data_IF_188372842852
#
_entry.id   IF_188372842852
#
_cell.length_a   1.000
_cell.length_b   1.000
_cell.length_c   1.000
_cell.angle_alpha   90.00
_cell.angle_beta   90.00
_cell.angle_gamma   90.00
#
_symmetry.space_group_name_H-M   'P 1'
#
loop_
_entity.id
_entity.type
_entity.pdbx_description
1 polymer ?
#
# COMPACT_ATOMS: atom_id res chain seq x y z
N UNK A 1 7.23 -73.89 6.04
CA UNK A 1 6.71 -73.27 7.21
C UNK A 1 7.41 -71.45 7.66
N UNK A 2 6.63 -70.17 7.45
CA UNK A 2 7.10 -69.50 7.26
C UNK A 2 6.79 -68.81 9.11
N UNK A 3 7.60 -68.78 9.98
CA UNK A 3 7.41 -68.37 11.42
C UNK A 3 6.90 -66.88 11.59
N UNK A 4 5.86 -66.64 12.09
CA UNK A 4 5.24 -65.22 12.05
C UNK A 4 5.86 -65.16 13.89
N UNK A 5 6.50 -63.52 13.11
CA UNK A 5 7.65 -62.73 14.25
C UNK A 5 6.72 -62.67 14.94
N UNK A 6 6.33 -62.96 16.04
CA UNK A 6 5.01 -62.08 17.07
C UNK A 6 5.61 -60.80 17.73
N UNK A 7 4.96 -59.78 16.90
CA UNK A 7 5.64 -58.24 17.70
C UNK A 7 5.07 -58.39 19.13
N UNK A 8 5.90 -58.67 20.11
CA UNK A 8 5.88 -58.79 21.50
C UNK A 8 5.50 -56.95 22.00
N UNK A 9 4.30 -56.69 21.97
CA UNK A 9 4.24 -55.42 22.72
C UNK A 9 4.84 -55.26 23.99
N UNK A 10 5.79 -54.50 24.33
CA UNK A 10 6.80 -53.86 25.26
C UNK A 10 5.38 -53.91 26.30
N UNK A 11 5.53 -54.15 27.94
CA UNK A 11 4.49 -54.30 28.95
C UNK A 11 4.58 -52.60 29.35
N UNK A 12 3.47 -51.88 29.36
CA UNK A 12 3.84 -50.24 29.96
C UNK A 12 4.40 -50.22 31.00
N UNK A 13 5.41 -50.31 31.54
CA UNK A 13 5.75 -50.11 32.92
C UNK A 13 6.36 -48.71 33.41
N UNK A 14 5.06 -48.06 34.13
CA UNK A 14 5.21 -46.68 34.80
C UNK A 14 5.91 -46.35 36.48
N UNK A 15 7.20 -46.72 36.31
CA UNK A 15 7.56 -46.91 37.67
C UNK A 15 7.94 -45.20 38.17
N UNK A 16 7.04 -44.87 38.78
CA UNK A 16 6.94 -43.22 38.90
C UNK A 16 8.16 -43.23 40.23
N UNK A 17 8.48 -43.88 41.66
CA UNK A 17 9.60 -43.88 41.87
C UNK A 17 10.88 -43.74 41.80
N UNK A 18 11.45 -44.20 40.64
CA UNK A 18 13.02 -44.27 39.79
C UNK A 18 12.62 -42.91 39.02
N UNK A 19 11.46 -42.39 38.52
CA UNK A 19 11.36 -41.22 38.01
C UNK A 19 11.34 -40.26 38.72
N UNK A 20 10.96 -40.25 39.84
CA UNK A 20 11.15 -39.16 40.85
C UNK A 20 12.53 -38.98 41.51
N UNK A 21 13.15 -40.41 41.73
CA UNK A 21 14.81 -40.17 42.14
C UNK A 21 15.48 -39.52 41.46
N UNK A 22 15.59 -40.00 39.86
CA UNK A 22 16.39 -39.40 38.83
C UNK A 22 16.20 -38.09 38.68
N UNK A 23 14.15 -37.43 39.02
CA UNK A 23 13.81 -36.28 39.00
C UNK A 23 15.06 -34.85 40.10
N UNK A 24 14.79 -35.96 41.32
CA UNK A 24 15.90 -35.04 42.59
C UNK A 24 17.22 -35.25 42.30
N UNK A 25 17.40 -36.21 41.81
CA UNK A 25 19.33 -36.02 41.41
C UNK A 25 19.53 -34.92 39.79
N UNK A 26 18.77 -34.65 39.18
CA UNK A 26 18.73 -33.57 37.98
C UNK A 26 18.77 -32.18 38.23
N UNK A 27 17.63 -32.15 39.13
CA UNK A 27 16.72 -30.80 39.48
C UNK A 27 17.83 -29.72 40.07
N UNK A 28 18.03 -28.86 39.57
CA UNK A 28 18.73 -27.73 40.11
C UNK A 28 17.55 -27.15 41.12
N UNK A 29 18.62 -26.49 42.34
CA UNK A 29 17.97 -25.87 43.51
C UNK A 29 16.78 -24.90 43.47
N UNK A 30 15.70 -24.70 43.91
CA UNK A 30 14.67 -24.06 44.02
C UNK A 30 14.96 -22.70 44.60
N UNK A 31 16.26 -22.25 44.55
CA UNK A 31 16.60 -21.30 45.54
C UNK A 31 17.24 -20.25 44.32
N UNK A 32 17.80 -20.75 43.35
CA UNK A 32 18.25 -20.13 42.22
C UNK A 32 17.79 -18.96 41.78
N UNK A 33 18.12 -17.64 41.52
CA UNK A 33 17.58 -16.55 40.92
C UNK A 33 17.06 -16.91 39.69
N UNK A 34 16.03 -15.82 39.25
CA UNK A 34 15.40 -16.31 37.97
C UNK A 34 16.38 -16.04 36.68
N UNK A 35 17.32 -15.40 36.99
CA UNK A 35 18.12 -14.97 36.17
C UNK A 35 19.04 -16.16 34.95
N UNK A 36 19.06 -16.58 36.11
CA UNK A 36 19.97 -18.32 35.70
C UNK A 36 19.23 -19.42 35.14
N UNK A 37 17.86 -19.57 35.59
CA UNK A 37 16.72 -20.47 34.85
C UNK A 37 16.21 -20.11 33.49
N UNK A 38 15.76 -18.77 33.84
CA UNK A 38 15.07 -18.08 32.58
C UNK A 38 13.41 -19.54 32.17
N UNK A 39 13.14 -19.93 33.26
CA UNK A 39 11.97 -20.77 33.14
C UNK A 39 11.19 -20.60 33.48
N UNK A 40 9.71 -20.25 32.79
CA UNK A 40 8.39 -20.13 32.53
C UNK A 40 7.61 -21.04 32.51
N UNK A 41 6.88 -21.64 33.64
CA UNK A 41 5.63 -22.67 34.38
C UNK A 41 4.42 -21.84 33.82
N UNK A 42 3.42 -22.28 32.87
CA UNK A 42 2.31 -21.82 32.09
C UNK A 42 1.33 -22.03 34.01
N UNK A 43 0.45 -21.30 34.35
CA UNK A 43 -0.16 -21.55 35.74
C UNK A 43 -1.26 -22.23 34.88
N UNK A 44 -1.64 -22.29 33.74
CA UNK A 44 -3.02 -22.82 33.37
C UNK A 44 -2.61 -23.49 32.24
N UNK A 45 -3.38 -25.07 32.29
CA UNK A 45 -2.68 -25.81 31.19
C UNK A 45 -3.73 -24.99 29.96
N UNK A 46 -2.86 -25.81 28.99
CA UNK A 46 -3.27 -25.53 27.52
C UNK A 46 -4.62 -26.04 27.23
N UNK A 47 -5.57 -25.59 27.32
CA UNK A 47 -7.27 -25.60 26.73
C UNK A 47 -7.08 -25.44 25.19
N UNK A 48 -6.82 -26.80 24.17
CA UNK A 48 -7.45 -26.57 23.18
C UNK A 48 -8.62 -27.28 22.38
N UNK A 49 -9.62 -26.26 22.17
CA UNK A 49 -10.88 -26.91 21.80
C UNK A 49 -11.14 -28.51 20.81
N UNK A 50 -9.89 -27.73 19.77
CA UNK A 50 -9.68 -28.74 18.77
C UNK A 50 -8.01 -28.75 18.01
N UNK A 51 -7.89 -30.22 18.68
CA UNK A 51 -6.29 -30.25 18.36
C UNK A 51 -5.85 -30.59 17.00
N UNK A 52 -7.14 -30.90 15.71
CA UNK A 52 -6.54 -30.63 14.25
C UNK A 52 -6.66 -29.54 13.67
N UNK A 53 -7.13 -28.66 14.47
CA UNK A 53 -7.46 -27.32 13.92
C UNK A 53 -5.77 -26.03 14.20
N UNK A 54 -5.05 -26.11 13.05
CA UNK A 54 -3.63 -25.40 13.67
C UNK A 54 -3.56 -24.18 13.51
N UNK A 55 -4.55 -23.27 13.23
CA UNK A 55 -4.78 -21.59 14.06
C UNK A 55 -5.24 -21.45 14.48
N UNK A 56 -5.62 -22.35 15.66
CA UNK A 56 -6.42 -22.33 16.91
C UNK A 56 -5.45 -22.66 17.87
N UNK A 57 -4.82 -23.94 17.56
CA UNK A 57 -3.57 -24.14 18.20
C UNK A 57 -2.60 -22.96 18.28
N UNK A 58 -2.31 -22.48 16.99
CA UNK A 58 -0.99 -21.52 17.29
C UNK A 58 -1.30 -20.60 17.49
N UNK A 59 -2.44 -20.00 17.76
CA UNK A 59 -2.95 -19.06 18.59
C UNK A 59 -2.88 -18.99 20.25
N UNK A 60 -3.32 -20.42 20.81
CA UNK A 60 -3.17 -20.25 22.28
C UNK A 60 -1.84 -20.60 22.37
N UNK A 61 -0.44 -20.96 21.84
CA UNK A 61 0.68 -21.09 21.11
C UNK A 61 1.30 -20.00 21.78
N UNK A 62 1.31 -19.25 21.24
CA UNK A 62 1.19 -17.10 20.84
C UNK A 62 0.95 -17.00 22.54
N UNK A 63 -0.23 -16.81 22.90
CA UNK A 63 -0.80 -16.46 23.95
C UNK A 63 0.20 -16.67 24.81
N UNK A 64 0.11 -18.23 25.31
CA UNK A 64 0.93 -18.44 26.57
C UNK A 64 2.32 -18.29 26.25
N UNK A 65 2.82 -18.10 25.10
CA UNK A 65 4.48 -17.92 25.01
C UNK A 65 4.24 -15.93 25.39
N UNK A 66 3.45 -15.27 24.62
CA UNK A 66 3.44 -14.01 25.00
C UNK A 66 3.22 -13.45 26.48
N UNK A 67 2.30 -14.35 27.28
CA UNK A 67 2.15 -14.23 29.13
C UNK A 67 3.80 -14.33 29.46
N UNK A 68 4.05 -15.88 29.15
CA UNK A 68 5.24 -16.04 29.56
C UNK A 68 6.75 -15.20 29.61
N UNK A 69 6.57 -14.63 28.11
CA UNK A 69 7.27 -13.16 27.89
C UNK A 69 7.12 -12.22 28.89
N UNK A 70 5.70 -11.66 29.14
CA UNK A 70 5.22 -11.10 29.95
C UNK A 70 5.47 -10.54 31.39
N UNK A 71 5.48 -11.53 31.82
CA UNK A 71 5.71 -12.03 33.23
C UNK A 71 7.39 -12.21 33.49
N UNK A 72 8.22 -12.99 32.80
CA UNK A 72 9.31 -12.96 32.42
C UNK A 72 10.30 -11.36 32.28
N UNK A 73 9.23 -10.57 32.19
CA UNK A 73 10.19 -9.24 31.45
C UNK A 73 10.01 -8.32 33.01
N UNK A 74 8.78 -8.84 33.83
CA UNK A 74 8.38 -8.21 35.15
C UNK A 74 9.56 -8.40 36.09
N UNK A 75 9.92 -10.07 36.08
CA UNK A 75 10.93 -10.64 36.94
C UNK A 75 12.59 -10.01 36.64
N UNK A 76 12.71 -9.38 35.52
CA UNK A 76 13.97 -9.16 34.94
C UNK A 76 14.45 -7.65 35.48
N UNK A 77 13.35 -6.78 34.95
CA UNK A 77 12.73 -5.37 35.58
C UNK A 77 13.21 -5.48 37.12
N UNK A 78 12.51 -6.26 37.79
CA UNK A 78 12.93 -6.45 39.28
C UNK A 78 14.35 -6.44 39.55
N UNK A 79 15.14 -7.69 38.92
CA UNK A 79 16.57 -7.49 39.18
C UNK A 79 17.52 -6.83 38.37
N UNK A 80 16.93 -6.13 37.37
CA UNK A 80 17.72 -5.01 36.95
C UNK A 80 18.36 -5.55 35.82
N UNK A 81 17.54 -6.38 35.27
CA UNK A 81 18.93 -7.10 34.04
C UNK A 81 17.78 -6.57 32.57
N UNK A 82 18.64 -5.82 31.64
CA UNK A 82 18.83 -5.30 30.44
C UNK A 82 18.08 -6.56 29.67
N UNK A 83 17.22 -6.48 29.27
CA UNK A 83 16.16 -7.51 28.39
C UNK A 83 16.02 -6.87 26.77
N UNK A 84 16.44 -5.53 26.63
CA UNK A 84 15.87 -5.02 25.37
C UNK A 84 16.97 -5.10 24.34
N UNK A 85 16.98 -5.77 23.12
CA UNK A 85 18.17 -5.55 22.44
C UNK A 85 18.25 -4.08 21.75
N UNK A 86 19.52 -3.29 21.85
CA UNK A 86 19.66 -2.10 21.14
C UNK A 86 19.88 -1.76 19.57
N UNK A 87 19.10 -0.63 18.92
CA UNK A 87 19.15 -0.79 17.68
C UNK A 87 20.64 -0.87 17.21
N UNK A 88 21.65 -0.31 17.59
CA UNK A 88 23.11 0.06 17.51
C UNK A 88 24.15 -1.07 17.80
N UNK A 89 23.83 -2.25 18.32
CA UNK A 89 24.41 -3.43 18.85
C UNK A 89 23.90 -4.36 18.02
N UNK A 90 25.32 -4.19 16.94
CA UNK A 90 25.83 -5.66 15.47
C UNK A 90 26.08 -6.34 16.38
N UNK A 91 25.89 -7.93 16.73
CA UNK A 91 25.72 -8.87 17.13
C UNK A 91 26.05 -10.11 15.98
N UNK A 92 26.36 -10.82 15.65
CA UNK A 92 25.60 -12.61 15.08
C UNK A 92 24.24 -12.38 15.24
N UNK A 93 23.64 -12.20 14.39
CA UNK A 93 22.17 -13.12 14.36
C UNK A 93 21.98 -14.48 14.05
N UNK A 94 21.10 -15.38 14.46
CA UNK A 94 20.34 -16.40 14.02
C UNK A 94 20.72 -16.44 12.63
N UNK A 95 19.86 -15.71 12.15
CA UNK A 95 19.58 -15.59 10.58
C UNK A 95 20.37 -14.31 10.17
N UNK A 96 21.39 -14.65 8.73
CA UNK A 96 21.90 -13.80 7.79
C UNK A 96 20.39 -12.44 6.87
N UNK A 97 21.32 -11.30 7.31
CA UNK A 97 20.62 -10.13 6.55
C UNK A 97 20.22 -10.63 5.11
N UNK A 98 20.96 -11.18 4.32
CA UNK A 98 20.93 -11.90 3.11
C UNK A 98 19.68 -12.52 2.69
N UNK A 99 19.60 -13.79 3.98
CA UNK A 99 18.16 -14.13 4.65
C UNK A 99 17.16 -13.72 4.10
N UNK A 100 17.00 -12.67 5.85
CA UNK A 100 16.28 -11.86 5.88
C UNK A 100 15.82 -10.31 4.52
N UNK A 101 16.59 -10.18 3.45
CA UNK A 101 16.66 -9.36 2.59
C UNK A 101 15.85 -10.84 1.59
N UNK A 102 16.19 -11.60 1.31
CA UNK A 102 14.61 -12.40 0.44
C UNK A 102 13.51 -13.06 0.96
N UNK A 103 13.15 -12.99 2.61
CA UNK A 103 12.11 -12.67 3.16
C UNK A 103 11.34 -11.29 2.70
N UNK A 104 12.14 -10.42 2.85
CA UNK A 104 11.18 -9.24 2.95
C UNK A 104 10.82 -8.80 1.37
N UNK A 105 11.88 -9.57 0.32
CA UNK A 105 11.59 -9.51 -0.91
C UNK A 105 10.56 -10.36 -1.32
N UNK A 106 9.79 -11.23 -0.79
CA UNK A 106 8.84 -12.11 -0.87
C UNK A 106 7.85 -11.47 -0.30
N UNK A 107 7.80 -11.02 0.98
CA UNK A 107 6.71 -10.25 1.48
C UNK A 107 6.18 -9.37 0.65
N UNK A 108 7.19 -8.35 0.20
CA UNK A 108 6.73 -7.23 -0.72
C UNK A 108 6.34 -7.66 -1.97
N UNK A 109 6.59 -8.84 -2.69
CA UNK A 109 6.13 -9.29 -3.80
C UNK A 109 4.44 -9.49 -3.36
N UNK A 110 4.30 -10.45 -2.75
CA UNK A 110 3.32 -10.96 -2.07
C UNK A 110 1.90 -9.94 -1.82
N UNK A 111 2.78 -8.83 -1.51
CA UNK A 111 1.53 -7.27 -1.07
C UNK A 111 1.33 -6.98 -2.55
N UNK A 112 2.19 -6.51 -3.46
CA UNK A 112 2.26 -5.79 -4.68
C UNK A 112 1.36 -7.10 -5.17
N UNK A 113 1.32 -7.62 -5.34
CA UNK A 113 0.74 -9.43 -6.07
C UNK A 113 -1.16 -9.21 -5.57
N UNK A 114 -1.33 -8.82 -3.99
CA UNK A 114 -2.86 -8.53 -3.93
C UNK A 114 -3.02 -7.05 -4.46
N UNK A 115 -1.98 -6.20 -4.08
CA UNK A 115 -2.78 -4.68 -4.37
C UNK A 115 -3.34 -4.86 -5.96
N UNK A 116 -2.31 -5.31 -6.82
CA UNK A 116 -2.39 -5.48 -8.40
C UNK A 116 -3.76 -6.18 -8.67
N UNK A 117 -4.04 -7.47 -7.66
CA UNK A 117 -5.31 -8.03 -7.86
C UNK A 117 -6.40 -7.19 -7.68
N UNK A 118 -6.40 -6.09 -6.82
CA UNK A 118 -7.58 -5.40 -6.03
C UNK A 118 -7.69 -4.08 -6.72
N UNK A 119 -6.58 -3.67 -7.75
CA UNK A 119 -6.92 -2.88 -8.31
C UNK A 119 -7.14 -3.22 -9.88
N UNK A 120 -7.05 -4.41 -10.40
CA UNK A 120 -7.46 -4.93 -11.43
C UNK A 120 -9.36 -5.18 -11.13
N UNK A 121 -9.69 -5.66 -9.64
CA UNK A 121 -10.69 -5.65 -9.78
C UNK A 121 -11.43 -4.43 -9.66
N UNK A 122 -11.32 -3.25 -8.84
CA UNK A 122 -11.59 -1.96 -9.20
C UNK A 122 -11.61 -1.73 -10.54
N UNK A 123 -10.87 -1.70 -11.04
CA UNK A 123 -10.78 -1.09 -12.62
C UNK A 123 -11.68 -1.78 -13.13
N UNK A 124 -11.74 -3.42 -13.20
CA UNK A 124 -13.36 -3.74 -13.90
C UNK A 124 -14.49 -3.15 -13.64
N UNK A 125 -14.53 -3.39 -12.31
CA UNK A 125 -15.86 -2.64 -12.12
C UNK A 125 -16.02 -0.68 -12.33
N UNK A 126 -14.83 -0.43 -12.35
CA UNK A 126 -15.09 1.32 -13.17
C UNK A 126 -15.01 1.89 -14.47
N UNK A 127 -14.75 0.17 -15.12
CA UNK A 127 -15.15 0.12 -16.69
C UNK A 127 -16.36 -0.39 -16.86
N UNK A 128 -16.67 -1.12 -15.92
CA UNK A 128 -18.54 -1.58 -16.27
C UNK A 128 -19.36 -0.48 -16.14
N UNK A 129 -19.02 0.37 -14.94
CA UNK A 129 -20.15 1.25 -14.78
C UNK A 129 -19.63 2.93 -14.99
N UNK A 130 -18.75 3.04 -15.66
CA UNK A 130 -17.61 4.22 -16.15
C UNK A 130 -18.62 5.06 -17.23
N UNK A 131 -19.47 3.77 -18.15
CA UNK A 131 -20.71 4.80 -19.16
C UNK A 131 -22.09 5.58 -18.75
N UNK A 132 -22.43 4.76 -17.40
CA UNK A 132 -23.83 4.69 -16.40
C UNK A 132 -23.25 6.22 -15.57
N UNK A 133 -22.18 6.41 -14.81
CA UNK A 133 -21.67 7.70 -14.11
C UNK A 133 -21.19 8.34 -15.25
N UNK A 134 -21.08 8.55 -16.09
CA UNK A 134 -20.71 9.87 -17.19
C UNK A 134 -22.31 10.06 -17.81
N UNK A 135 -23.21 9.14 -18.25
CA UNK A 135 -24.36 9.61 -18.34
C UNK A 135 -25.22 10.53 -17.39
N UNK A 136 -25.60 9.37 -15.78
CA UNK A 136 -25.68 10.31 -14.46
C UNK A 136 -25.18 11.87 -14.32
N UNK A 137 -23.72 11.75 -14.53
CA UNK A 137 -23.02 13.23 -13.93
C UNK A 137 -23.66 14.16 -15.27
N UNK A 138 -23.60 14.07 -16.70
CA UNK A 138 -24.44 14.63 -17.47
C UNK A 138 -25.79 15.15 -17.08
N UNK A 139 -26.75 14.24 -16.75
CA UNK A 139 -27.74 14.13 -15.90
C UNK A 139 -28.11 15.39 -15.06
N UNK A 140 -27.20 14.87 -13.84
CA UNK A 140 -26.82 15.28 -12.83
C UNK A 140 -26.69 17.13 -13.03
N UNK A 141 -25.06 17.65 -13.82
CA UNK A 141 -25.19 18.58 -14.40
C UNK A 141 -25.90 19.49 -15.02
N UNK A 142 -27.25 18.62 -16.34
CA UNK A 142 -28.26 19.37 -16.81
C UNK A 142 -29.22 20.21 -15.82
N UNK A 143 -29.63 18.89 -15.02
CA UNK A 143 -30.55 19.35 -13.81
C UNK A 143 -29.89 20.47 -12.97
N UNK A 144 -28.71 20.79 -12.67
CA UNK A 144 -28.19 22.17 -11.44
C UNK A 144 -28.17 22.84 -12.53
N UNK A 145 -27.94 22.88 -13.72
CA UNK A 145 -27.72 23.74 -14.67
C UNK A 145 -29.57 24.74 -15.34
N UNK A 146 -30.74 23.80 -14.88
CA UNK A 146 -32.01 23.92 -14.91
C UNK A 146 -32.46 24.56 -14.38
N UNK A 147 -32.18 24.23 -13.13
CA UNK A 147 -31.93 24.84 -11.74
C UNK A 147 -31.95 26.36 -11.23
N UNK A 148 -30.39 26.34 -11.56
CA UNK A 148 -29.76 27.58 -11.53
C UNK A 148 -30.62 28.70 -12.05
N UNK A 149 -30.73 28.27 -13.75
CA UNK A 149 -31.82 29.15 -14.64
C UNK A 149 -33.03 29.53 -14.12
N UNK A 150 -33.80 28.44 -13.81
CA UNK A 150 -35.22 28.22 -12.75
C UNK A 150 -35.09 29.89 -11.72
N UNK A 151 -34.14 29.61 -11.03
CA UNK A 151 -33.82 30.14 -10.18
C UNK A 151 -33.59 31.98 -10.23
N UNK A 152 -32.80 31.88 -11.88
CA UNK A 152 -32.40 33.10 -11.91
C UNK A 152 -33.03 33.86 -13.10
N UNK A 153 -34.32 33.24 -13.66
CA UNK A 153 -35.57 33.73 -14.54
C UNK A 153 -36.35 34.45 -13.56
N UNK A 154 -36.56 33.35 -12.10
CA UNK A 154 -37.52 34.21 -10.67
C UNK A 154 -37.02 35.57 -10.18
N UNK A 155 -35.85 35.99 -10.28
CA UNK A 155 -35.18 37.07 -9.75
C UNK A 155 -34.98 38.09 -11.32
N UNK A 156 -34.96 37.68 -12.48
CA UNK A 156 -34.95 38.29 -13.52
C UNK A 156 -36.51 39.20 -13.82
N UNK A 157 -36.48 40.32 -14.22
CA UNK A 157 -37.52 41.07 -14.11
C UNK A 157 -38.36 42.15 -13.27
N UNK A 158 -38.15 41.40 -11.11
CA UNK A 158 -39.05 42.05 -10.30
C UNK A 158 -38.57 43.22 -9.68
N UNK A 159 -39.51 43.94 -9.12
CA UNK A 159 -39.24 44.92 -8.64
C UNK A 159 -38.52 44.68 -6.97
N UNK A 160 -37.57 45.60 -6.23
CA UNK A 160 -36.99 45.41 -4.95
C UNK A 160 -37.95 44.99 -4.11
N UNK A 161 -39.12 45.13 -4.19
CA UNK A 161 -39.90 44.87 -3.04
C UNK A 161 -40.69 43.04 -3.50
N UNK A 162 -41.44 42.75 -4.60
CA UNK A 162 -41.25 41.35 -4.99
C UNK A 162 -40.12 40.15 -4.47
N UNK A 163 -39.53 40.83 -4.56
CA UNK A 163 -38.11 39.78 -3.89
C UNK A 163 -37.84 39.92 -2.31
N UNK A 164 -38.53 40.59 -1.77
CA UNK A 164 -38.39 40.40 -0.30
C UNK A 164 -39.21 39.40 0.15
N UNK A 165 -40.23 39.60 -0.72
CA UNK A 165 -41.27 38.21 -0.53
C UNK A 165 -40.83 36.74 -0.97
N UNK A 166 -40.25 37.00 -2.11
CA UNK A 166 -39.84 35.58 -1.99
C UNK A 166 -38.01 35.43 -0.75
N UNK A 167 -37.38 36.03 -1.04
CA UNK A 167 -36.06 35.93 0.04
C UNK A 167 -36.36 35.56 1.08
N UNK A 168 -37.47 35.15 1.94
CA UNK A 168 -37.97 34.69 3.26
C UNK A 168 -37.58 33.69 4.22
N UNK A 169 -36.62 33.10 3.13
CA UNK A 169 -35.90 31.97 3.70
C UNK A 169 -34.71 31.77 3.05
N UNK A 170 -33.59 32.36 3.76
CA UNK A 170 -32.14 32.45 3.71
C UNK A 170 -31.14 33.35 3.16
N UNK A 171 -30.38 33.80 4.51
CA UNK A 171 -29.48 34.63 3.99
C UNK A 171 -29.30 36.03 3.33
N UNK A 172 -29.83 37.14 4.30
CA UNK A 172 -29.35 38.55 5.08
C UNK A 172 -27.88 38.61 4.92
N UNK A 173 -26.76 38.41 3.92
CA UNK A 173 -25.59 38.82 4.81
C UNK A 173 -25.43 40.24 3.49
N UNK A 174 -25.15 41.29 4.10
CA UNK A 174 -24.99 42.57 3.97
C UNK A 174 -23.33 42.03 3.44
N UNK A 175 -23.01 41.99 1.94
CA UNK A 175 -21.84 42.88 1.03
C UNK A 175 -22.04 43.39 0.68
N UNK A 176 -21.12 44.50 1.67
CA UNK A 176 -20.20 45.67 1.13
C UNK A 176 -19.71 45.34 0.08
N UNK A 177 -20.28 45.82 -1.52
CA UNK A 177 -19.69 46.30 -2.53
C UNK A 177 -18.23 47.39 -1.97
N UNK A 178 -16.85 46.48 -1.80
CA UNK A 178 -15.97 47.35 -2.12
C UNK A 178 -15.57 47.25 -3.87
N UNK A 179 -15.72 48.86 -4.19
CA UNK A 179 -15.55 49.15 -5.52
C UNK A 179 -14.10 49.35 -5.47
N UNK A 180 -12.98 48.34 -5.67
CA UNK A 180 -11.56 48.64 -5.98
C UNK A 180 -11.26 47.11 -6.73
N UNK A 181 -11.47 46.57 -7.49
CA UNK A 181 -10.18 45.78 -8.66
C UNK A 181 -11.11 45.97 -9.99
N UNK A 182 -10.12 46.97 -10.30
CA UNK A 182 -9.91 46.40 -12.17
C UNK A 182 -9.03 46.07 -12.59
N UNK A 183 -8.83 44.83 -12.11
CA UNK A 183 -8.15 44.08 -12.65
C UNK A 183 -8.92 43.18 -13.81
N UNK A 184 -7.86 43.52 -14.46
CA UNK A 184 -7.58 43.56 -16.32
C UNK A 184 -7.93 41.97 -16.35
N UNK A 185 -8.43 41.45 -16.89
CA UNK A 185 -8.31 39.80 -17.55
C UNK A 185 -6.69 39.57 -18.22
N UNK A 186 -5.71 40.04 -17.53
CA UNK A 186 -4.39 39.60 -17.63
C UNK A 186 -3.84 37.96 -18.23
N UNK A 187 -4.03 37.86 -19.35
CA UNK A 187 -3.55 36.44 -19.85
C UNK A 187 -2.28 36.17 -18.91
N UNK A 188 -2.00 35.05 -18.42
CA UNK A 188 -1.31 34.45 -17.94
C UNK A 188 0.49 34.23 -18.66
N UNK A 189 1.53 34.58 -18.64
CA UNK A 189 2.36 34.87 -18.46
C UNK A 189 2.77 33.32 -19.43
N UNK A 190 2.66 32.44 -19.19
CA UNK A 190 2.37 30.68 -19.64
C UNK A 190 2.16 31.02 -21.34
N UNK A 191 0.79 31.75 -20.93
CA UNK A 191 0.10 31.83 -22.70
C UNK A 191 0.84 32.96 -23.37
N UNK A 192 0.93 33.82 -22.76
CA UNK A 192 2.27 34.74 -23.72
C UNK A 192 3.22 34.06 -24.43
N UNK A 193 3.78 32.91 -23.49
CA UNK A 193 4.89 32.61 -24.25
C UNK A 193 4.95 31.39 -25.21
N UNK A 194 3.47 30.59 -24.75
CA UNK A 194 2.72 29.89 -25.82
C UNK A 194 2.10 30.67 -27.15
N UNK A 195 1.69 31.89 -26.97
CA UNK A 195 1.15 32.41 -28.07
C UNK A 195 2.22 33.03 -28.99
N UNK A 196 3.56 33.61 -28.18
CA UNK A 196 4.80 34.06 -29.08
C UNK A 196 5.29 32.40 -30.10
N UNK A 197 5.31 31.16 -29.27
CA UNK A 197 6.06 30.02 -29.59
C UNK A 197 5.26 29.45 -31.13
N UNK A 198 3.66 29.59 -30.80
CA UNK A 198 2.99 28.68 -31.29
C UNK A 198 1.68 29.51 -32.03
N UNK A 199 1.74 30.91 -31.89
CA UNK A 199 0.42 32.10 -32.68
C UNK A 199 -0.20 31.61 -31.34
N UNK A 200 -1.48 32.77 -31.38
CA UNK A 200 -2.83 33.14 -30.23
C UNK A 200 -3.93 32.10 -30.70
N UNK A 201 -3.73 30.63 -30.81
CA UNK A 201 -4.31 29.74 -31.07
C UNK A 201 -4.72 29.69 -32.00
N UNK A 202 -5.50 28.34 -31.99
CA UNK A 202 -6.18 27.33 -33.46
C UNK A 202 -7.10 28.20 -34.04
N UNK A 203 -7.05 28.85 -34.94
CA UNK A 203 -8.32 29.26 -35.68
C UNK A 203 -8.83 27.91 -35.55
N UNK A 204 -10.36 27.85 -35.29
CA UNK A 204 -11.50 26.57 -36.32
C UNK A 204 -11.47 26.45 -37.33
N UNK A 205 -10.90 25.64 -38.52
CA UNK A 205 -10.99 25.77 -39.70
C UNK A 205 -9.70 25.91 -40.46
N UNK A 206 -8.84 26.53 -39.91
CA UNK A 206 -7.17 26.75 -40.82
C UNK A 206 -6.55 26.08 -41.15
N UNK A 207 -6.49 24.73 -40.54
CA UNK A 207 -5.35 23.73 -40.95
C UNK A 207 -6.61 23.04 -41.54
N UNK A 208 -6.32 22.65 -42.94
CA UNK A 208 -6.72 21.53 -43.90
C UNK A 208 -6.07 20.79 -44.29
N UNK A 209 -5.74 18.99 -43.16
CA UNK A 209 -4.82 18.51 -43.80
C UNK A 209 -5.05 18.34 -45.42
N UNK A 210 -3.96 18.65 -46.55
CA UNK A 210 -3.82 18.69 -47.44
C UNK A 210 -2.89 17.53 -47.57
N UNK A 211 -2.95 16.81 -49.05
CA UNK A 211 -2.67 15.29 -48.94
C UNK A 211 -0.86 15.30 -48.91
N UNK A 212 -0.43 16.67 -49.80
CA UNK A 212 0.81 16.89 -49.70
C UNK A 212 1.61 17.62 -48.19
N UNK A 213 0.52 17.74 -46.98
CA UNK A 213 0.56 17.89 -46.01
C UNK A 213 0.79 16.65 -45.13
N UNK A 214 0.27 15.81 -45.26
CA UNK A 214 -0.11 14.33 -44.92
C UNK A 214 1.02 13.26 -45.32
N UNK A 215 1.60 13.45 -46.08
CA UNK A 215 3.03 13.30 -47.29
C UNK A 215 4.01 13.60 -46.70
N UNK A 216 4.66 14.52 -45.92
CA UNK A 216 5.68 15.14 -46.17
C UNK A 216 6.41 14.74 -44.76
N UNK A 217 7.50 13.68 -44.89
CA UNK A 217 7.96 13.49 -43.98
C UNK A 217 9.52 13.86 -44.02
N UNK A 218 9.64 15.40 -44.65
CA UNK A 218 10.94 16.19 -44.81
C UNK A 218 11.36 16.56 -43.51
N UNK A 219 10.75 16.86 -42.27
CA UNK A 219 11.36 17.17 -41.17
C UNK A 219 11.72 15.67 -40.25
N UNK A 220 11.26 14.46 -40.72
CA UNK A 220 11.22 13.19 -40.19
C UNK A 220 12.85 12.84 -40.14
N UNK A 221 13.63 13.47 -39.44
CA UNK A 221 15.05 12.64 -39.02
C UNK A 221 15.41 11.78 -38.20
N UNK A 222 15.06 10.61 -38.10
CA UNK A 222 15.90 9.23 -37.54
C UNK A 222 17.18 9.61 -36.55
N UNK A 223 17.93 9.79 -37.78
CA UNK A 223 19.09 10.93 -36.82
C UNK A 223 19.45 11.91 -35.92
N UNK A 224 18.69 12.68 -36.39
CA UNK A 224 18.36 14.02 -35.67
C UNK A 224 17.44 13.69 -34.44
N UNK A 225 16.39 12.64 -34.18
CA UNK A 225 15.79 12.13 -33.11
C UNK A 225 16.54 11.08 -32.23
N UNK A 226 18.02 10.40 -32.38
CA UNK A 226 18.51 9.59 -31.84
C UNK A 226 19.99 10.44 -30.98
N UNK A 227 20.02 12.00 -31.46
CA UNK A 227 20.93 12.74 -31.10
C UNK A 227 20.00 13.40 -29.85
N UNK A 228 20.85 13.35 -28.26
CA UNK A 228 20.53 13.76 -27.61
C UNK A 228 20.71 15.94 -27.60
N UNK A 229 19.68 16.63 -27.22
CA UNK A 229 19.56 18.19 -27.11
C UNK A 229 20.93 18.58 -26.98
N UNK A 230 21.32 19.68 -27.49
CA UNK A 230 22.56 20.32 -27.54
C UNK A 230 22.86 20.19 -25.72
N UNK A 231 23.69 20.23 -25.46
CA UNK A 231 24.08 20.32 -23.57
C UNK A 231 23.95 19.10 -22.83
N UNK A 232 23.42 17.79 -23.44
CA UNK A 232 23.40 16.54 -22.44
C UNK A 232 24.17 15.32 -23.20
N UNK A 233 24.60 14.72 -22.84
CA UNK A 233 25.38 13.35 -23.62
C UNK A 233 24.72 12.36 -23.57
N UNK A 234 24.06 12.12 -24.46
CA UNK A 234 23.28 10.49 -25.04
C UNK A 234 24.12 9.50 -24.58
N UNK A 235 24.47 9.20 -22.93
CA UNK A 235 24.64 7.52 -22.64
C UNK A 235 23.18 6.62 -23.56
N UNK A 236 23.53 6.73 -25.00
CA UNK A 236 23.07 5.60 -25.37
C UNK A 236 23.45 3.88 -25.32
N UNK A 237 23.03 3.41 -23.72
CA UNK A 237 23.29 2.28 -23.40
C UNK A 237 22.92 1.25 -24.62
N UNK A 238 24.20 0.66 -25.46
CA UNK A 238 23.86 -0.19 -26.49
C UNK A 238 23.14 -1.30 -25.90
N UNK A 239 22.22 -2.30 -26.15
CA UNK A 239 21.69 -3.51 -25.33
C UNK A 239 22.60 -4.84 -26.29
N UNK A 240 23.33 -5.66 -25.11
CA UNK A 240 23.93 -6.66 -25.49
C UNK A 240 23.38 -7.58 -26.77
N UNK A 241 24.29 -7.95 -27.66
CA UNK A 241 23.92 -8.74 -28.39
C UNK A 241 22.70 -10.29 -27.96
N UNK A 242 22.35 -10.59 -28.92
CA UNK A 242 21.36 -11.83 -28.25
C UNK A 242 22.43 -13.19 -27.51
N UNK A 243 23.00 -13.29 -27.90
CA UNK A 243 24.06 -14.33 -27.37
C UNK A 243 24.53 -13.94 -25.76
N UNK A 244 25.32 -12.61 -25.89
CA UNK A 244 25.36 -12.12 -24.67
C UNK A 244 24.34 -12.08 -23.42
N UNK A 245 22.97 -12.06 -23.84
CA UNK A 245 22.16 -12.08 -23.06
C UNK A 245 21.74 -13.77 -22.73
N UNK A 246 22.13 -14.47 -23.43
CA UNK A 246 21.50 -15.91 -23.40
C UNK A 246 22.62 -16.99 -21.85
N UNK A 247 23.62 -16.28 -21.89
CA UNK A 247 25.55 -16.83 -21.04
C UNK A 247 24.77 -16.00 -19.77
N UNK A 248 24.37 -15.17 -19.65
CA UNK A 248 23.69 -14.23 -18.36
C UNK A 248 22.84 -14.78 -17.57
N UNK A 249 21.75 -15.80 -18.35
CA UNK A 249 20.64 -16.36 -17.67
C UNK A 249 21.31 -17.62 -17.27
N UNK A 250 22.24 -18.41 -17.77
CA UNK A 250 22.79 -19.59 -16.86
C UNK A 250 23.97 -19.48 -16.32
N UNK A 251 24.12 -18.37 -15.40
CA UNK A 251 25.08 -18.16 -14.48
C UNK A 251 24.34 -17.38 -12.94
#
# INVERSE_FOLDING_TARGET
MILYMISQSRPFVNNKALLQERLDDIRLDPKFPFEETLAFVAEKELEIEEVEDDLKREVEFYNQALNAVKLSRKQLDKAGVKHMRPVDYFAEMVKSDKHMGRVKQHLLFEKQKMEGFERRKQQKEFKKYSKQLQAEKQKQKGAQKKKVKELANQYRGKTPDALATLGSSGMNKKRERATNNEAKFRQSAKRQAKDKKYGSGYVKGSKKNSAKSSADMSDFSTKKNKTAFPGMKAKIKKRPGKSRRMNRRSG
#
